data_IF_986053455851
#
_entry.id   IF_986053455851
#
_cell.length_a   1.000
_cell.length_b   1.000
_cell.length_c   1.000
_cell.angle_alpha   90.00
_cell.angle_beta   90.00
_cell.angle_gamma   90.00
#
_symmetry.space_group_name_H-M   'P 1'
#
loop_
_entity.id
_entity.type
_entity.pdbx_description
1 polymer ?
#
# COMPACT_ATOMS: atom_id res chain seq x y z
N UNK A 1 2.57 -12.00 -3.91
CA UNK A 1 1.67 -13.62 -4.01
C UNK A 1 0.80 -12.70 -5.09
N UNK A 2 0.15 -11.59 -5.07
CA UNK A 2 -1.31 -10.72 -5.64
C UNK A 2 -0.80 -10.84 -6.97
N UNK A 3 -2.30 -10.11 -7.82
CA UNK A 3 -2.14 -10.51 -9.19
C UNK A 3 -1.22 -9.67 -9.84
N UNK A 4 -1.23 -8.11 -9.24
CA UNK A 4 -0.31 -7.40 -9.43
C UNK A 4 1.02 -7.49 -10.03
N UNK A 5 2.00 -8.17 -8.27
CA UNK A 5 3.52 -8.57 -8.52
C UNK A 5 3.21 -9.42 -9.28
N UNK A 6 2.12 -10.35 -9.59
CA UNK A 6 2.61 -11.58 -10.77
C UNK A 6 2.70 -10.80 -12.16
N UNK A 7 1.91 -9.78 -12.67
CA UNK A 7 2.01 -9.67 -13.74
C UNK A 7 3.06 -8.91 -14.08
N UNK A 8 3.99 -8.55 -13.00
CA UNK A 8 5.06 -7.69 -13.12
C UNK A 8 6.51 -8.50 -13.10
N UNK A 9 5.93 -9.36 -12.27
CA UNK A 9 6.78 -10.68 -12.33
C UNK A 9 7.10 -11.44 -13.64
N UNK A 10 5.64 -11.42 -14.64
CA UNK A 10 5.85 -12.10 -15.82
C UNK A 10 6.09 -11.44 -16.84
N UNK A 11 6.38 -10.09 -16.71
CA UNK A 11 6.65 -9.00 -17.60
C UNK A 11 8.30 -8.59 -17.37
N UNK A 12 8.52 -8.95 -16.37
CA UNK A 12 10.57 -8.33 -16.02
C UNK A 12 10.86 -9.57 -16.85
N UNK A 13 10.41 -11.27 -16.51
CA UNK A 13 10.53 -12.21 -17.05
C UNK A 13 11.09 -12.17 -18.58
N UNK A 14 9.74 -11.87 -19.04
CA UNK A 14 9.76 -11.62 -20.41
C UNK A 14 10.79 -10.74 -21.11
N UNK A 15 10.70 -9.20 -20.47
CA UNK A 15 11.80 -8.88 -20.85
C UNK A 15 13.62 -9.14 -20.94
N UNK A 16 14.06 -9.24 -19.68
CA UNK A 16 15.30 -9.74 -18.65
C UNK A 16 15.45 -11.09 -18.83
N UNK A 17 14.57 -12.17 -18.80
CA UNK A 17 14.65 -13.04 -18.86
C UNK A 17 15.73 -14.11 -17.31
N UNK A 18 16.60 -13.93 -17.42
CA UNK A 18 17.79 -14.11 -16.66
C UNK A 18 17.96 -13.22 -15.14
N UNK A 19 18.62 -13.84 -14.13
CA UNK A 19 19.05 -12.90 -13.17
C UNK A 19 18.06 -12.11 -12.27
N UNK A 20 17.18 -12.22 -12.13
CA UNK A 20 15.96 -11.58 -11.71
C UNK A 20 15.83 -11.93 -10.51
N UNK A 21 16.23 -10.39 -8.94
CA UNK A 21 15.65 -11.16 -7.80
C UNK A 21 14.36 -10.76 -7.51
N UNK A 22 13.68 -11.37 -6.71
CA UNK A 22 12.13 -10.92 -6.05
C UNK A 22 12.62 -11.30 -4.33
N UNK A 23 11.64 -10.11 -3.97
CA UNK A 23 11.38 -10.52 -2.23
C UNK A 23 9.94 -10.20 -1.71
N UNK A 24 9.61 -11.11 -1.13
CA UNK A 24 8.35 -10.99 -0.17
C UNK A 24 8.76 -10.71 1.39
N UNK A 25 7.43 -10.20 2.24
CA UNK A 25 7.78 -10.40 3.51
C UNK A 25 6.87 -11.59 3.86
N UNK A 26 7.64 -12.02 5.13
CA UNK A 26 6.81 -13.33 5.73
C UNK A 26 6.16 -12.80 6.92
N UNK A 27 5.07 -13.48 7.02
CA UNK A 27 4.22 -12.80 8.42
C UNK A 27 4.36 -14.11 9.12
N UNK A 28 4.96 -14.45 10.49
CA UNK A 28 4.50 -15.72 10.89
C UNK A 28 3.80 -15.93 11.98
N UNK A 29 2.40 -17.15 11.40
CA UNK A 29 1.75 -16.80 12.55
C UNK A 29 0.17 -16.44 11.77
N UNK A 30 0.29 -15.50 10.83
CA UNK A 30 -0.56 -15.07 10.10
C UNK A 30 -1.54 -15.44 8.71
N UNK A 31 -2.56 -15.62 9.20
CA UNK A 31 -3.48 -15.77 7.98
C UNK A 31 -3.95 -15.03 6.81
N UNK A 32 -2.74 -14.10 6.58
CA UNK A 32 -2.92 -12.85 5.75
C UNK A 32 -1.39 -13.42 5.16
N UNK A 33 -0.61 -14.43 5.31
CA UNK A 33 0.39 -14.38 4.89
C UNK A 33 0.81 -15.02 3.30
N UNK A 34 1.22 -14.32 2.25
CA UNK A 34 1.19 -14.67 0.98
C UNK A 34 2.33 -15.16 0.59
N UNK A 35 2.64 -15.35 1.30
CA UNK A 35 4.98 -16.07 1.35
C UNK A 35 4.92 -16.75 0.48
N UNK A 36 4.06 -17.64 0.49
CA UNK A 36 4.27 -18.86 -0.34
C UNK A 36 3.88 -18.86 -2.00
N UNK A 37 2.69 -18.17 -2.17
CA UNK A 37 2.38 -17.36 -3.42
C UNK A 37 3.26 -16.66 -4.11
N UNK A 38 4.33 -16.53 -3.35
CA UNK A 38 5.06 -15.44 -3.54
C UNK A 38 6.24 -16.24 -4.35
N UNK A 39 6.53 -17.13 -3.58
CA UNK A 39 7.59 -18.50 -3.58
C UNK A 39 7.67 -19.17 -4.89
N UNK A 40 6.59 -19.29 -5.21
CA UNK A 40 5.52 -20.47 -6.03
C UNK A 40 5.69 -19.56 -7.57
N UNK A 41 5.17 -18.14 -7.25
CA UNK A 41 5.72 -17.44 -8.55
C UNK A 41 6.66 -16.83 -8.94
N UNK A 42 7.83 -16.90 -8.19
CA UNK A 42 9.39 -16.88 -8.42
C UNK A 42 9.97 -18.36 -8.52
N UNK A 43 9.49 -19.34 -8.45
CA UNK A 43 9.86 -20.42 -8.76
C UNK A 43 9.24 -20.78 -10.40
N UNK A 44 8.08 -20.65 -10.76
CA UNK A 44 7.55 -20.44 -12.02
C UNK A 44 8.49 -19.84 -12.96
N UNK A 45 8.99 -18.33 -12.56
CA UNK A 45 10.08 -17.64 -13.26
C UNK A 45 11.01 -17.66 -13.20
N UNK A 46 11.88 -18.80 -12.21
CA UNK A 46 13.46 -18.76 -11.94
C UNK A 46 13.88 -17.80 -11.85
N UNK A 47 13.24 -17.19 -10.70
CA UNK A 47 13.96 -16.33 -9.80
C UNK A 47 14.50 -16.49 -8.62
N UNK A 48 15.86 -15.56 -8.36
CA UNK A 48 16.04 -15.74 -7.10
C UNK A 48 15.37 -15.24 -5.86
N UNK A 49 15.00 -15.80 -5.32
CA UNK A 49 13.77 -15.31 -4.49
C UNK A 49 14.12 -15.50 -2.85
N UNK A 50 14.27 -14.35 -2.29
CA UNK A 50 14.32 -14.00 -0.66
C UNK A 50 13.16 -13.79 0.18
N UNK A 51 12.79 -14.30 0.88
CA UNK A 51 11.42 -14.54 1.91
C UNK A 51 11.96 -13.81 2.86
N UNK A 52 11.56 -12.92 3.47
CA UNK A 52 11.81 -12.29 5.13
C UNK A 52 10.72 -12.31 5.54
N UNK A 53 11.14 -13.21 6.79
CA UNK A 53 10.83 -12.95 7.73
C UNK A 53 9.97 -11.60 8.70
N UNK A 54 8.98 -11.73 8.67
CA UNK A 54 8.77 -10.30 10.05
C UNK A 54 8.21 -10.93 11.31
N UNK A 55 8.69 -10.45 12.57
CA UNK A 55 7.79 -11.53 13.81
C UNK A 55 7.84 -9.99 14.51
N UNK A 56 7.08 -10.26 15.71
CA UNK A 56 6.51 -8.78 16.41
C UNK A 56 7.70 -8.47 17.15
N UNK A 57 8.90 -9.35 17.81
CA UNK A 57 10.22 -8.65 18.29
C UNK A 57 10.75 -7.62 17.08
N UNK A 58 10.79 -7.97 15.53
CA UNK A 58 10.98 -6.79 14.84
C UNK A 58 10.47 -5.60 14.52
N UNK A 59 8.72 -5.81 14.61
CA UNK A 59 7.82 -4.58 14.93
C UNK A 59 8.32 -3.64 16.06
N UNK A 60 8.52 -3.94 17.24
CA UNK A 60 9.54 -3.27 18.34
C UNK A 60 10.67 -2.89 17.84
N UNK A 61 11.22 -3.04 17.54
CA UNK A 61 12.98 -2.88 17.12
C UNK A 61 12.75 -1.72 15.96
N UNK A 62 12.33 -2.10 15.05
CA UNK A 62 12.10 -1.43 13.75
C UNK A 62 11.49 -0.01 13.91
N UNK A 63 10.20 -0.07 14.73
CA UNK A 63 9.55 1.21 14.97
C UNK A 63 10.00 2.60 14.84
N UNK A 64 10.83 2.48 16.43
CA UNK A 64 11.85 4.13 16.04
C UNK A 64 12.65 4.21 15.52
N UNK A 65 13.14 3.21 14.99
CA UNK A 65 14.22 3.77 13.06
C UNK A 65 13.09 3.96 12.13
N UNK A 66 11.60 3.57 12.10
CA UNK A 66 11.20 4.17 11.06
C UNK A 66 10.51 4.93 11.11
N UNK A 67 10.32 5.85 12.16
CA UNK A 67 9.61 6.93 12.40
C UNK A 67 10.98 7.93 12.10
N UNK A 68 12.12 7.71 12.48
CA UNK A 68 13.34 8.80 12.38
C UNK A 68 13.11 9.18 10.66
N UNK A 69 12.87 8.10 9.77
CA UNK A 69 12.91 8.41 8.19
C UNK A 69 11.86 8.92 7.47
N UNK A 70 10.47 8.74 8.86
CA UNK A 70 9.42 8.67 8.01
C UNK A 70 9.32 10.30 8.38
N UNK A 71 9.36 11.07 9.35
CA UNK A 71 9.25 12.26 9.59
C UNK A 71 7.61 12.63 10.73
N UNK A 72 6.87 11.72 10.43
CA UNK A 72 5.70 11.91 10.64
C UNK A 72 5.40 10.58 11.76
N UNK A 73 3.98 10.37 12.78
CA UNK A 73 3.24 8.92 13.21
C UNK A 73 3.34 8.30 12.14
N UNK A 74 3.78 7.21 12.06
CA UNK A 74 3.60 5.87 11.28
C UNK A 74 1.73 5.48 11.45
N UNK A 75 1.17 5.60 9.87
CA UNK A 75 -0.22 5.53 10.06
C UNK A 75 -0.97 4.24 9.28
N UNK A 76 0.23 3.54 8.94
CA UNK A 76 0.19 2.37 7.98
C UNK A 76 0.76 1.01 8.68
N UNK A 77 0.11 0.06 9.03
CA UNK A 77 1.16 -1.07 9.32
C UNK A 77 2.26 -2.08 8.71
N UNK A 78 1.52 -1.75 7.42
CA UNK A 78 2.63 -2.54 6.82
C UNK A 78 4.01 -1.76 6.34
N UNK A 79 4.07 -0.05 6.74
CA UNK A 79 5.48 0.69 7.04
C UNK A 79 6.71 0.09 7.43
N UNK A 80 6.81 -1.04 8.76
CA UNK A 80 7.72 -1.70 9.30
C UNK A 80 7.70 -2.58 8.61
N UNK A 81 7.25 -3.64 8.43
CA UNK A 81 7.74 -4.73 7.10
C UNK A 81 8.07 -4.21 5.81
N UNK A 82 7.97 -3.10 5.03
CA UNK A 82 8.83 -2.07 4.10
C UNK A 82 9.83 -1.83 4.55
N UNK A 83 10.21 -1.47 5.83
CA UNK A 83 11.14 -0.96 5.77
C UNK A 83 12.15 -1.96 6.15
N UNK A 84 12.03 -3.10 6.85
CA UNK A 84 12.74 -4.20 6.95
C UNK A 84 12.95 -5.20 5.41
N UNK A 85 12.19 -5.17 4.40
CA UNK A 85 12.63 -5.69 3.24
C UNK A 85 13.39 -4.74 2.49
N UNK A 86 13.35 -3.61 2.62
CA UNK A 86 14.11 -2.59 2.02
C UNK A 86 15.51 -2.88 2.76
N UNK A 87 15.99 -2.94 3.85
CA UNK A 87 17.15 -3.31 4.50
C UNK A 87 17.84 -4.19 4.05
N UNK A 88 16.70 -5.64 3.76
CA UNK A 88 17.65 -6.48 3.06
C UNK A 88 17.44 -6.38 1.87
N UNK A 89 16.85 -5.68 0.84
CA UNK A 89 17.16 -5.43 -0.63
C UNK A 89 18.68 -4.51 -0.96
N UNK A 90 18.35 -4.01 -0.28
CA UNK A 90 19.68 -3.11 -0.39
C UNK A 90 21.29 -3.65 -0.71
N UNK A 91 21.09 -4.68 0.03
CA UNK A 91 22.16 -5.60 -0.34
C UNK A 91 22.06 -6.39 -1.75
N UNK A 92 21.21 -6.63 -1.78
CA UNK A 92 21.19 -7.16 -3.44
C UNK A 92 20.65 -6.20 -4.64
N UNK A 93 20.02 -5.72 -4.69
CA UNK A 93 19.61 -4.84 -5.78
C UNK A 93 19.43 -2.60 -5.40
N UNK A 94 19.57 -1.77 -6.50
CA UNK A 94 19.22 -0.76 -5.98
C UNK A 94 18.13 -0.48 -6.79
N UNK A 95 17.31 -0.89 -7.37
CA UNK A 95 16.06 -0.97 -7.97
C UNK A 95 15.46 -1.64 -7.81
N UNK A 96 14.02 -1.70 -7.25
CA UNK A 96 12.84 -2.72 -7.14
C UNK A 96 11.94 -2.02 -8.17
N UNK A 97 10.91 -3.50 -8.65
CA UNK A 97 9.32 -3.16 -9.01
C UNK A 97 8.24 -3.10 -7.71
N UNK A 98 7.38 -2.28 -8.05
CA UNK A 98 6.54 -2.76 -7.00
C UNK A 98 5.12 -2.40 -7.40
N UNK A 99 3.83 -3.40 -7.37
CA UNK A 99 2.65 -3.62 -7.59
C UNK A 99 1.67 -2.38 -7.11
N UNK A 100 2.39 -1.38 -6.73
CA UNK A 100 1.71 0.04 -5.77
C UNK A 100 1.16 0.78 -7.15
N UNK A 101 -0.20 0.96 -6.94
CA UNK A 101 -1.11 1.82 -7.73
C UNK A 101 -2.09 1.26 -8.43
N UNK A 102 -2.12 -0.51 -8.61
CA UNK A 102 -2.54 -1.02 -9.59
C UNK A 102 -3.98 -0.92 -8.73
N UNK A 103 -4.29 -1.41 -7.42
CA UNK A 103 -5.84 -1.49 -6.97
C UNK A 103 -6.37 -0.40 -6.96
N UNK A 104 -5.50 0.85 -6.78
CA UNK A 104 -6.43 2.53 -7.19
C UNK A 104 -7.02 2.69 -8.55
N UNK A 105 -5.99 1.99 -9.57
CA UNK A 105 -6.13 2.72 -10.94
C UNK A 105 -7.13 1.23 -11.72
N UNK A 106 -7.12 -0.22 -11.02
CA UNK A 106 -7.88 -0.91 -11.83
C UNK A 106 -8.99 -1.54 -10.60
N UNK A 107 -9.28 -0.70 -9.82
CA UNK A 107 -10.43 -0.80 -8.44
C UNK A 107 -10.15 -2.46 -7.77
N UNK A 108 -9.04 -2.53 -7.67
CA UNK A 108 -8.41 -3.96 -7.36
C UNK A 108 -8.77 -4.36 -5.62
N UNK A 109 -9.07 -3.04 -4.62
CA UNK A 109 -9.76 -3.50 -3.67
C UNK A 109 -11.20 -4.05 -3.07
N UNK A 110 -11.36 -4.79 -3.02
CA UNK A 110 -12.62 -5.24 -2.24
C UNK A 110 -13.64 -4.43 -1.70
N UNK A 111 -12.99 -2.83 -1.02
CA UNK A 111 -13.90 -2.06 -1.11
C UNK A 111 -14.56 -1.11 -1.69
N UNK A 112 -13.92 -1.51 -3.05
CA UNK A 112 -14.35 -1.05 -3.99
C UNK A 112 -16.05 -1.23 -4.91
N UNK A 113 -15.83 -2.39 -4.71
CA UNK A 113 -17.16 -3.37 -4.95
C UNK A 113 -18.38 -2.57 -4.12
N UNK A 114 -18.13 -2.69 -2.96
CA UNK A 114 -19.29 -2.37 -1.58
C UNK A 114 -19.41 -0.82 -1.93
N UNK A 115 -18.30 0.17 -2.66
CA UNK A 115 -18.59 1.84 -3.12
C UNK A 115 -19.55 2.02 -3.72
N UNK A 116 -19.39 0.94 -5.22
CA UNK A 116 -20.07 0.72 -6.40
C UNK A 116 -21.59 0.69 -6.13
N UNK A 117 -22.34 -0.29 -5.02
CA UNK A 117 -23.19 -0.72 -4.34
C UNK A 117 -24.24 0.65 -3.34
N UNK A 118 -23.39 1.53 -2.99
CA UNK A 118 -23.92 2.68 -1.78
C UNK A 118 -25.10 3.34 -2.73
N UNK A 119 -25.80 3.43 -2.09
CA UNK A 119 -26.86 4.80 -2.24
C UNK A 119 -26.68 5.53 -1.10
N UNK A 120 -26.12 5.19 -0.07
CA UNK A 120 -25.40 6.29 0.98
C UNK A 120 -24.40 7.13 1.64
N UNK A 121 -23.64 7.72 0.51
CA UNK A 121 -22.14 8.35 1.13
C UNK A 121 -22.00 8.61 2.94
N UNK A 122 -23.19 8.80 3.25
CA UNK A 122 -22.40 8.44 4.88
C UNK A 122 -21.36 7.58 5.77
N UNK A 123 -21.88 6.65 5.02
CA UNK A 123 -21.05 5.10 5.37
C UNK A 123 -19.90 4.78 4.71
N UNK A 124 -19.50 6.29 3.86
CA UNK A 124 -18.02 5.80 3.32
C UNK A 124 -17.03 6.29 4.92
N UNK A 125 -17.96 7.02 5.81
CA UNK A 125 -16.63 7.05 6.90
C UNK A 125 -16.20 5.94 7.61
N UNK A 126 -17.08 4.76 7.21
CA UNK A 126 -16.63 3.49 7.62
C UNK A 126 -15.44 2.79 7.34
N UNK A 127 -15.18 2.66 5.81
CA UNK A 127 -14.55 2.24 4.83
C UNK A 127 -13.35 2.50 4.82
N UNK A 128 -12.90 3.95 5.41
CA UNK A 128 -11.61 4.55 5.50
C UNK A 128 -10.90 5.03 7.15
N UNK A 129 -11.39 4.20 7.97
CA UNK A 129 -11.53 4.02 9.02
C UNK A 129 -10.44 2.58 9.36
N UNK A 130 -9.32 3.05 10.08
CA UNK A 130 -8.07 1.82 10.31
C UNK A 130 -8.61 2.00 11.91
N UNK A 131 -9.17 3.49 12.74
CA UNK A 131 -9.74 2.99 14.09
C UNK A 131 -10.93 3.70 14.13
N UNK A 132 -11.58 2.77 15.03
CA UNK A 132 -13.14 3.65 15.44
C UNK A 132 -12.83 4.56 16.18
N UNK A 133 -13.28 5.60 15.55
CA UNK A 133 -13.04 7.02 16.14
C UNK A 133 -13.98 7.22 17.51
N UNK A 134 -14.53 6.76 18.14
CA UNK A 134 -15.53 6.82 19.55
C UNK A 134 -14.19 5.91 20.14
N UNK A 135 -13.54 4.98 19.76
CA UNK A 135 -12.52 4.21 20.50
C UNK A 135 -11.46 5.29 20.72
N UNK A 136 -10.95 6.35 19.65
CA UNK A 136 -10.19 7.29 19.73
C UNK A 136 -10.33 8.80 20.83
N UNK A 137 -11.90 8.72 20.53
CA UNK A 137 -12.48 9.77 21.96
C UNK A 137 -12.09 9.47 23.45
N UNK A 138 -12.28 7.89 23.51
CA UNK A 138 -11.77 7.40 25.04
C UNK A 138 -10.40 7.85 25.25
N UNK A 139 -9.04 8.02 24.54
CA UNK A 139 -8.40 8.02 24.23
C UNK A 139 -7.33 9.52 24.24
N UNK A 140 -7.95 10.35 24.05
CA UNK A 140 -7.29 11.07 22.95
C UNK A 140 -7.82 13.12 23.90
N UNK A 141 -7.49 13.46 24.13
CA UNK A 141 -8.07 15.19 24.37
C UNK A 141 -8.85 15.95 23.41
N UNK A 142 -10.02 16.04 22.88
CA UNK A 142 -10.43 16.18 21.85
C UNK A 142 -10.70 17.46 21.98
N UNK A 143 -10.42 18.02 22.96
CA UNK A 143 -10.31 19.98 22.90
C UNK A 143 -9.19 20.57 22.23
N UNK A 144 -8.00 19.20 22.07
CA UNK A 144 -7.22 19.61 21.55
C UNK A 144 -6.75 19.48 20.08
N UNK A 145 -8.09 18.47 19.70
CA UNK A 145 -8.09 17.88 18.23
C UNK A 145 -8.34 18.79 17.52
N UNK A 146 -9.48 19.80 17.97
CA UNK A 146 -10.36 20.67 16.96
C UNK A 146 -11.56 20.31 16.68
N UNK A 147 -12.24 20.82 15.76
CA UNK A 147 -13.41 20.18 15.26
C UNK A 147 -12.91 19.78 14.08
N UNK A 148 -13.18 18.29 14.62
CA UNK A 148 -13.20 16.81 13.24
C UNK A 148 -14.26 16.73 12.99
N UNK A 149 -15.68 17.72 12.80
CA UNK A 149 -16.47 17.50 11.93
C UNK A 149 -16.15 18.48 10.53
N UNK A 150 -15.19 19.16 10.98
CA UNK A 150 -15.43 19.84 9.22
C UNK A 150 -14.02 18.59 8.09
N UNK A 151 -13.25 18.26 8.84
CA UNK A 151 -12.43 17.53 8.18
C UNK A 151 -13.44 16.28 7.72
N UNK A 152 -14.52 15.39 8.38
CA UNK A 152 -15.40 14.54 7.33
C UNK A 152 -16.62 14.61 6.77
N UNK A 153 -16.57 16.28 6.98
CA UNK A 153 -17.62 17.28 6.69
C UNK A 153 -16.92 16.90 4.99
N UNK A 154 -15.70 17.92 4.81
CA UNK A 154 -14.94 17.97 3.48
C UNK A 154 -14.88 16.52 2.82
N UNK A 155 -13.90 15.51 3.64
CA UNK A 155 -14.14 14.51 2.94
C UNK A 155 -15.60 13.56 2.38
N UNK A 156 -16.22 13.52 3.25
CA UNK A 156 -17.56 13.22 2.65
C UNK A 156 -17.84 13.80 1.42
N UNK A 157 -17.82 15.15 1.46
CA UNK A 157 -18.12 16.43 0.03
C UNK A 157 -17.51 15.76 -1.24
N UNK A 158 -16.16 15.49 -0.68
CA UNK A 158 -15.24 14.89 -1.80
C UNK A 158 -15.15 13.86 -2.07
N UNK A 159 -15.63 12.79 -1.50
CA UNK A 159 -16.12 11.54 -2.06
C UNK A 159 -17.59 11.47 -2.77
N UNK A 160 -18.64 12.26 -2.17
CA UNK A 160 -19.47 12.42 -3.11
C UNK A 160 -19.40 12.71 -4.57
N UNK A 161 -18.45 13.73 -4.93
CA UNK A 161 -17.91 14.37 -6.25
C UNK A 161 -17.37 13.23 -6.58
N UNK A 162 -16.30 12.64 -6.31
CA UNK A 162 -15.92 11.61 -7.00
C UNK A 162 -16.49 10.30 -7.48
N UNK A 163 -17.66 9.64 -6.11
CA UNK A 163 -18.18 8.72 -6.48
C UNK A 163 -19.02 8.93 -7.57
N UNK A 164 -19.75 10.20 -7.49
CA UNK A 164 -20.85 10.70 -8.98
C UNK A 164 -20.61 10.27 -10.13
N UNK A 165 -19.22 10.10 -10.26
CA UNK A 165 -18.46 9.90 -11.30
C UNK A 165 -18.56 8.56 -11.88
N UNK A 166 -19.23 7.46 -10.90
CA UNK A 166 -18.85 6.10 -11.07
C UNK A 166 -17.67 5.35 -11.16
N UNK A 167 -17.05 4.12 -11.71
CA UNK A 167 -16.04 3.86 -11.46
C UNK A 167 -14.98 4.39 -11.99
N UNK A 168 -14.74 5.37 -12.44
CA UNK A 168 -13.36 6.40 -12.64
C UNK A 168 -13.42 7.18 -11.70
N UNK A 169 -14.83 7.67 -11.27
CA UNK A 169 -14.90 7.92 -9.66
C UNK A 169 -13.98 7.92 -8.67
N UNK A 170 -14.37 6.36 -8.44
CA UNK A 170 -13.35 5.67 -7.37
C UNK A 170 -12.12 5.80 -7.87
N UNK A 171 -11.42 5.62 -8.78
CA UNK A 171 -9.86 5.51 -8.87
C UNK A 171 -9.58 7.33 -8.43
N UNK A 172 -10.17 8.20 -9.46
CA UNK A 172 -10.11 9.61 -8.75
C UNK A 172 -10.02 9.74 -7.46
N UNK A 173 -10.76 9.48 -6.38
CA UNK A 173 -10.77 9.48 -5.06
C UNK A 173 -9.40 8.66 -4.77
N UNK A 174 -9.15 7.73 -4.95
CA UNK A 174 -8.06 6.79 -4.33
C UNK A 174 -6.96 7.66 -4.57
N UNK A 175 -6.64 8.00 -5.84
CA UNK A 175 -5.46 9.12 -6.31
C UNK A 175 -5.44 10.04 -5.51
N UNK A 176 -6.59 10.90 -5.43
CA UNK A 176 -6.27 11.89 -4.45
C UNK A 176 -6.19 11.77 -3.04
N UNK A 177 -6.64 11.03 -2.34
CA UNK A 177 -7.04 10.53 -1.39
C UNK A 177 -6.01 9.97 -0.41
N UNK A 178 -5.85 8.86 -0.58
CA UNK A 178 -4.64 7.23 -0.45
C UNK A 178 -3.51 7.06 -1.34
N UNK A 179 -3.90 7.21 -2.30
CA UNK A 179 -1.97 6.98 -3.37
C UNK A 179 -0.92 8.14 -2.26
N UNK A 180 -1.23 8.83 -2.49
CA UNK A 180 -0.53 9.71 -2.30
C UNK A 180 0.71 9.34 -0.77
N UNK A 181 -0.33 8.80 0.18
CA UNK A 181 0.32 8.25 1.59
C UNK A 181 1.13 7.10 1.28
N UNK A 182 0.69 6.09 -0.09
CA UNK A 182 1.01 4.74 0.01
C UNK A 182 2.58 5.26 -0.58
N UNK A 183 2.68 6.07 -1.66
CA UNK A 183 3.96 6.01 -2.43
C UNK A 183 4.74 6.76 -1.52
N UNK A 184 4.51 7.79 -0.33
CA UNK A 184 5.42 8.22 0.55
C UNK A 184 5.99 7.41 1.33
N UNK A 185 5.16 6.77 1.72
CA UNK A 185 5.34 5.55 2.46
C UNK A 185 6.79 4.39 2.03
N UNK A 186 6.24 4.30 0.34
CA UNK A 186 6.99 4.04 -0.03
C UNK A 186 8.36 4.41 -0.71
N UNK A 187 8.05 5.41 -0.75
CA UNK A 187 9.54 6.26 -1.04
C UNK A 187 10.47 6.61 0.45
N UNK A 188 9.81 6.74 1.01
CA UNK A 188 10.66 7.03 2.75
C UNK A 188 11.34 5.70 3.08
N UNK A 189 10.49 4.60 3.37
CA UNK A 189 11.24 3.52 3.56
C UNK A 189 12.08 2.71 2.59
N UNK A 190 11.78 2.90 1.51
CA UNK A 190 13.14 2.64 0.34
C UNK A 190 13.90 3.54 0.18
N UNK A 191 14.04 4.85 0.55
CA UNK A 191 15.30 5.71 0.49
C UNK A 191 16.34 5.91 2.17
N UNK A 192 15.16 5.31 2.90
CA UNK A 192 16.06 5.33 4.27
C UNK A 192 16.99 3.67 4.27
N UNK A 193 17.15 2.82 2.68
CA UNK A 193 18.15 2.27 2.67
C UNK A 193 18.78 2.64 0.66
N UNK A 194 18.61 3.32 0.61
CA UNK A 194 19.29 3.88 -0.67
C UNK A 194 18.64 3.11 -1.48
N UNK A 195 17.45 2.34 -1.88
CA UNK A 195 16.81 1.78 -2.67
C UNK A 195 16.29 2.39 -3.60
N UNK A 196 15.90 2.02 -5.03
CA UNK A 196 14.67 3.18 -6.00
C UNK A 196 13.70 1.58 -6.09
N UNK A 197 12.46 2.66 -5.51
CA UNK A 197 11.48 1.76 -6.08
C UNK A 197 10.32 2.33 -7.25
N UNK A 198 10.78 1.58 -8.21
CA UNK A 198 9.39 2.31 -9.25
C UNK A 198 8.27 1.60 -9.27
N UNK A 199 6.91 2.01 -9.73
CA UNK A 199 5.56 1.88 -9.65
C UNK A 199 5.18 1.70 -10.85
N UNK A 200 5.34 0.84 -12.17
CA UNK A 200 5.20 0.77 -13.56
C UNK A 200 3.38 0.64 -13.77
N UNK A 201 2.53 0.69 -12.83
CA UNK A 201 1.07 0.82 -12.54
C UNK A 201 0.81 2.32 -12.69
N UNK A 202 1.82 3.11 -12.09
CA UNK A 202 1.28 4.48 -12.62
C UNK A 202 2.10 5.24 -13.79
N UNK A 203 2.31 4.20 -14.51
CA UNK A 203 2.66 4.82 -15.71
C UNK A 203 1.06 5.77 -16.71
N UNK A 204 1.62 6.62 -16.94
CA UNK A 204 0.75 7.86 -17.47
C UNK A 204 -0.72 7.06 -18.48
N UNK A 205 0.02 6.42 -19.57
CA UNK A 205 -0.73 5.31 -20.33
C UNK A 205 -1.43 4.07 -19.71
N UNK A 206 -0.85 4.07 -18.59
CA UNK A 206 -1.47 2.43 -17.57
C UNK A 206 -3.05 2.89 -17.22
N UNK A 207 -2.75 4.34 -15.84
CA UNK A 207 -3.31 5.08 -15.00
C UNK A 207 -4.52 5.25 -16.48
N UNK A 208 -4.24 6.01 -17.61
CA UNK A 208 -5.24 6.71 -18.72
C UNK A 208 -5.94 5.32 -19.48
N UNK A 209 -5.56 3.85 -19.24
CA UNK A 209 -6.11 3.06 -19.79
C UNK A 209 -7.34 2.68 -18.67
N UNK A 210 -6.89 2.68 -17.43
CA UNK A 210 -7.79 2.15 -16.16
C UNK A 210 -8.89 3.19 -15.94
N UNK A 211 -8.76 4.61 -15.88
CA UNK A 211 -9.90 5.51 -15.83
C UNK A 211 -10.70 5.64 -17.08
#
# INVERSE_FOLDING_TARGET
GGIDSSILAWYVNKIKGNNIKSFSIKFLDSKFDESEEAAQTAKKFNFEHHSISFSVTDFIEIWPKAIKFFDEPINHPHTLPLFKLYQVAKNHVKVLLSGEGADEAFLGYEHHKKILSMTDYKDLRNFSKFVDFDLIKEYLNLELIGNTNDYWGNKTESAKYWISKGSTGISGYEFHHHLNTLLNRIDKMSMAHSVEVRTPFLDNELVEFGL
#
